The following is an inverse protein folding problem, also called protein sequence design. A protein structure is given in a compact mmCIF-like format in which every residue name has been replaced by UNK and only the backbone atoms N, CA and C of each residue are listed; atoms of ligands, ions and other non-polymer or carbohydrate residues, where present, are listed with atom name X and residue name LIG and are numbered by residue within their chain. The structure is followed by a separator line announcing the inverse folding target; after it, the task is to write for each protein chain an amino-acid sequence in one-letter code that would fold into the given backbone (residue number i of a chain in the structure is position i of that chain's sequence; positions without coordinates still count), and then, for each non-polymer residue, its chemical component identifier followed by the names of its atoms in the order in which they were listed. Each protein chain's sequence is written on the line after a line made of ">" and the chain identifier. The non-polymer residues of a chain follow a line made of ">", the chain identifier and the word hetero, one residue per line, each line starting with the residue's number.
data_IF_769242393958
#
_entry.id   IF_769242393958
#
_cell.length_a   1.000
_cell.length_b   1.000
_cell.length_c   1.000
_cell.angle_alpha   90.00
_cell.angle_beta   90.00
_cell.angle_gamma   90.00
#
_symmetry.space_group_name_H-M   'P 1'
#
loop_
_entity.id
_entity.type
_entity.pdbx_description
1 polymer ?
#
# COMPACT_ATOMS: atom_id res chain seq x y z
N UNK A 1 6.09 14.72 4.11
CA UNK A 1 7.63 13.75 3.84
C UNK A 1 8.31 13.73 2.29
N UNK A 2 9.65 13.49 2.19
CA UNK A 2 10.29 13.62 0.93
C UNK A 2 9.59 12.15 0.02
N UNK A 3 9.74 12.57 -1.26
CA UNK A 3 9.11 11.34 -2.31
C UNK A 3 10.20 10.36 -2.33
N UNK A 4 11.39 11.11 -1.33
CA UNK A 4 12.59 9.99 -1.63
C UNK A 4 12.47 8.76 -0.47
N UNK A 5 11.78 9.22 0.50
CA UNK A 5 11.80 7.71 1.32
C UNK A 5 10.54 7.02 1.51
N UNK A 6 9.88 7.00 0.32
CA UNK A 6 8.57 6.34 -0.20
C UNK A 6 8.85 5.10 -1.20
N UNK A 7 9.70 6.32 -2.00
CA UNK A 7 10.23 5.04 -2.91
C UNK A 7 11.06 3.90 -2.86
N UNK A 8 11.78 3.62 -2.05
CA UNK A 8 12.70 2.63 -1.47
C UNK A 8 12.39 1.60 -0.76
N UNK A 9 11.25 2.01 -0.37
CA UNK A 9 10.28 0.98 1.08
C UNK A 9 9.67 0.02 -0.39
N UNK A 10 9.29 0.91 -1.06
CA UNK A 10 8.26 -0.09 -2.15
C UNK A 10 8.74 -0.86 -3.25
N UNK A 11 10.20 -0.47 -3.65
CA UNK A 11 10.63 -1.03 -4.80
C UNK A 11 11.88 -1.41 -4.98
N UNK A 12 12.25 -1.97 -4.01
CA UNK A 12 13.58 -3.03 -3.44
C UNK A 12 14.27 -3.00 -2.36
N UNK A 13 13.60 -2.43 -1.01
CA UNK A 13 13.99 -2.74 0.32
C UNK A 13 13.35 -4.12 0.75
N UNK A 14 12.75 -4.84 0.53
CA UNK A 14 11.81 -6.25 1.23
C UNK A 14 12.68 -7.41 1.28
N UNK A 15 13.52 -7.47 0.92
CA UNK A 15 14.53 -8.42 1.25
C UNK A 15 15.75 -8.03 2.29
N UNK A 16 16.28 -9.07 3.13
CA UNK A 16 16.85 -9.25 4.29
C UNK A 16 17.92 -9.86 3.58
N UNK A 17 19.33 -10.16 4.36
CA UNK A 17 20.72 -10.54 3.87
C UNK A 17 20.95 -11.68 3.36
N UNK A 18 19.69 -12.27 4.07
CA UNK A 18 19.30 -14.20 3.81
C UNK A 18 18.45 -14.71 2.44
N UNK A 19 18.35 -13.01 1.83
CA UNK A 19 17.41 -13.22 0.51
C UNK A 19 15.96 -13.19 0.61
N UNK A 20 15.46 -13.50 1.87
CA UNK A 20 14.35 -13.63 2.08
C UNK A 20 13.59 -12.44 2.18
N UNK A 21 11.71 -12.25 1.84
CA UNK A 21 11.32 -11.00 1.70
C UNK A 21 10.88 -10.89 3.82
N UNK A 22 11.52 -9.23 3.96
CA UNK A 22 11.10 -8.96 5.42
C UNK A 22 9.61 -8.43 5.70
N UNK A 23 8.90 -7.94 6.49
CA UNK A 23 7.94 -7.21 7.29
C UNK A 23 8.56 -5.98 7.09
N UNK A 24 8.12 -5.00 6.43
CA UNK A 24 8.89 -3.53 6.59
C UNK A 24 8.24 -2.68 8.31
N UNK A 25 9.53 -2.35 8.83
CA UNK A 25 8.86 -1.50 9.83
C UNK A 25 7.80 -0.23 9.71
N UNK A 26 6.99 -0.54 10.62
CA UNK A 26 5.47 0.76 10.87
C UNK A 26 7.16 2.04 10.57
N UNK A 27 6.78 3.25 9.81
CA UNK A 27 6.77 4.81 9.90
C UNK A 27 6.89 5.93 11.11
N UNK A 28 5.64 4.72 11.84
CA UNK A 28 5.47 5.42 13.38
C UNK A 28 4.82 4.25 14.17
N UNK A 29 5.13 4.79 15.92
CA UNK A 29 4.67 3.80 16.79
C UNK A 29 3.11 3.41 16.52
N UNK A 30 3.06 1.99 17.47
CA UNK A 30 1.51 1.59 17.03
C UNK A 30 0.64 2.48 17.94
N UNK A 31 0.73 3.29 18.57
CA UNK A 31 0.05 3.82 19.35
C UNK A 31 -0.26 5.34 19.04
N UNK A 32 0.19 5.88 17.59
CA UNK A 32 0.21 6.93 16.59
C UNK A 32 -1.19 7.49 16.25
N UNK A 33 -1.19 6.37 15.29
CA UNK A 33 -2.55 6.92 14.79
C UNK A 33 -4.13 6.98 16.03
N UNK A 34 -3.72 6.67 16.45
CA UNK A 34 -5.24 7.28 17.66
C UNK A 34 -6.07 8.56 17.02
N UNK A 35 -6.69 8.85 17.51
CA UNK A 35 -7.50 7.98 17.91
C UNK A 35 -8.64 7.44 16.27
N UNK A 36 -8.03 7.80 15.19
CA UNK A 36 -8.80 7.51 14.53
C UNK A 36 -8.03 5.64 13.42
N UNK A 37 -6.96 5.06 14.10
CA UNK A 37 -6.81 4.21 14.22
C UNK A 37 -6.21 3.31 15.34
N UNK A 38 -6.98 2.39 16.00
CA UNK A 38 -6.25 2.03 17.16
C UNK A 38 -5.04 1.33 17.21
N UNK A 39 -4.37 1.38 18.70
CA UNK A 39 -3.10 0.20 18.56
C UNK A 39 -3.21 -0.89 18.57
N UNK A 40 -4.86 -1.55 18.93
CA UNK A 40 -4.96 -3.05 18.79
C UNK A 40 -5.10 -3.44 17.14
N UNK A 41 -5.84 -2.41 16.61
CA UNK A 41 -6.09 -2.59 14.76
C UNK A 41 -5.00 -2.85 14.96
N UNK A 42 -3.69 -1.70 14.83
CA UNK A 42 -1.91 -1.82 14.31
C UNK A 42 -1.41 -3.06 14.79
N UNK A 43 -1.67 -3.45 15.90
CA UNK A 43 -0.86 -5.14 16.41
C UNK A 43 -1.45 -6.22 15.44
N UNK A 44 -2.65 -5.96 15.28
CA UNK A 44 -3.61 -7.37 14.61
C UNK A 44 -3.19 -6.86 12.84
N UNK A 45 -3.28 -5.58 12.66
CA UNK A 45 -3.17 -5.71 10.99
C UNK A 45 -1.98 -5.84 10.34
N UNK A 46 -0.97 -4.62 11.33
CA UNK A 46 0.27 -5.24 10.90
C UNK A 46 1.47 -6.48 11.34
N UNK A 47 0.97 -6.47 12.95
CA UNK A 47 1.87 -7.49 13.40
C UNK A 47 1.31 -8.82 13.22
N UNK A 48 0.27 -8.99 12.64
CA UNK A 48 -0.63 -10.23 11.71
C UNK A 48 -0.50 -10.62 10.56
N UNK A 49 -1.40 -9.76 9.78
CA UNK A 49 -2.16 -10.04 8.53
C UNK A 49 -1.46 -9.75 7.75
N UNK A 50 -0.55 -8.38 7.76
CA UNK A 50 1.20 -8.25 7.14
C UNK A 50 1.96 -9.36 7.42
N UNK A 51 1.98 -9.86 8.06
CA UNK A 51 3.39 -10.41 8.73
C UNK A 51 3.24 -11.89 8.45
N UNK A 52 1.60 -12.27 8.12
CA UNK A 52 1.45 -13.54 7.23
C UNK A 52 1.83 -13.90 5.70
N UNK A 53 0.98 -12.45 4.93
CA UNK A 53 1.90 -12.40 3.80
C UNK A 53 2.84 -12.67 3.42
N UNK A 54 3.71 -11.72 4.38
CA UNK A 54 5.32 -12.46 4.12
C UNK A 54 5.83 -13.60 4.54
N UNK A 55 4.96 -14.05 5.47
CA UNK A 55 5.45 -15.12 6.08
C UNK A 55 5.04 -16.27 4.81
N UNK A 56 4.08 -16.17 4.38
CA UNK A 56 3.42 -17.23 3.17
C UNK A 56 4.05 -16.95 2.04
N UNK A 57 4.50 -15.51 1.27
CA UNK A 57 5.03 -15.58 0.44
C UNK A 57 6.37 -16.05 0.29
N UNK A 58 7.57 -16.32 1.44
CA UNK A 58 8.58 -16.44 1.51
C UNK A 58 8.01 -18.41 1.50
N UNK A 59 7.32 -19.08 1.91
CA UNK A 59 7.15 -20.41 2.02
C UNK A 59 6.81 -20.75 0.24
N UNK A 60 6.18 -19.49 -0.12
CA UNK A 60 5.43 -20.34 -2.01
C UNK A 60 6.42 -19.83 -2.64
N UNK A 61 7.67 -18.92 -2.53
CA UNK A 61 8.92 -18.85 -3.72
C UNK A 61 9.72 -19.79 -3.98
N UNK A 62 10.35 -20.52 -3.08
CA UNK A 62 10.98 -21.19 -3.45
C UNK A 62 10.78 -22.04 -4.72
N UNK A 63 11.60 -22.53 -5.83
CA UNK A 63 11.32 -23.16 -6.79
C UNK A 63 10.45 -22.96 -7.64
N UNK A 64 10.15 -21.69 -7.84
CA UNK A 64 9.01 -20.97 -8.74
C UNK A 64 9.45 -20.18 -9.98
N UNK A 65 11.25 -19.99 -9.59
CA UNK A 65 11.86 -18.98 -10.88
C UNK A 65 11.83 -17.07 -10.11
N UNK A 66 10.84 -17.26 -9.09
CA UNK A 66 10.59 -15.76 -8.52
C UNK A 66 11.60 -15.63 -7.32
N UNK A 67 12.49 -16.24 -6.98
CA UNK A 67 13.53 -16.37 -5.68
C UNK A 67 14.26 -15.27 -5.92
N UNK A 68 15.07 -14.59 -6.98
CA UNK A 68 15.54 -13.24 -6.78
C UNK A 68 14.48 -12.16 -7.58
N UNK A 69 13.20 -12.65 -7.71
CA UNK A 69 12.11 -11.24 -8.52
C UNK A 69 12.17 -10.70 -7.02
N UNK A 70 12.08 -9.32 -7.80
CA UNK A 70 11.36 -8.46 -6.46
C UNK A 70 9.81 -8.31 -6.47
N UNK A 71 8.78 -7.96 -5.13
CA UNK A 71 7.36 -8.05 -5.45
C UNK A 71 6.92 -7.29 -6.43
N UNK A 72 7.36 -6.25 -7.28
CA UNK A 72 6.77 -5.39 -8.33
C UNK A 72 6.92 -6.49 -9.30
N UNK A 73 7.87 -7.35 -9.53
CA UNK A 73 8.13 -8.07 -10.36
C UNK A 73 7.05 -9.29 -10.34
N UNK A 74 7.28 -9.97 -9.14
CA UNK A 74 6.12 -11.19 -8.86
C UNK A 74 4.99 -10.37 -9.04
N UNK A 75 4.19 -9.15 -8.18
CA UNK A 75 2.97 -9.07 -9.31
C UNK A 75 2.63 -9.06 -10.61
N UNK A 76 3.89 -8.39 -11.08
CA UNK A 76 3.70 -8.12 -13.00
C UNK A 76 3.54 -9.23 -13.29
N UNK A 77 4.29 -10.66 -12.86
CA UNK A 77 4.88 -12.01 -13.90
C UNK A 77 4.03 -13.47 -13.29
N UNK A 78 4.00 -13.27 -11.87
CA UNK A 78 3.05 -14.49 -11.68
C UNK A 78 1.55 -14.41 -11.65
N UNK A 79 1.14 -16.00 -12.18
CA UNK A 79 -0.39 -15.80 -12.11
C UNK A 79 -1.35 -15.66 -11.04
N UNK A 80 -2.65 -15.23 -11.50
CA UNK A 80 -3.37 -15.82 -10.34
C UNK A 80 -3.17 -17.02 -9.25
N UNK A 81 -3.10 -16.59 -7.96
CA UNK A 81 -3.07 -18.00 -7.20
C UNK A 81 -2.54 -17.42 -5.71
N UNK A 82 -1.72 -18.26 -5.21
CA UNK A 82 -0.74 -17.68 -3.89
C UNK A 82 0.65 -16.77 -3.83
N UNK A 83 1.27 -17.26 -4.88
CA UNK A 83 2.17 -16.13 -5.11
C UNK A 83 1.75 -14.47 -5.37
N UNK A 84 0.82 -14.62 -6.53
CA UNK A 84 0.62 -13.44 -6.69
C UNK A 84 -0.42 -12.82 -5.45
N UNK A 85 -1.30 -13.16 -4.65
CA UNK A 85 -2.27 -12.74 -3.77
C UNK A 85 -1.39 -12.37 -2.73
N UNK A 86 -0.39 -12.95 -1.98
CA UNK A 86 0.71 -12.84 -1.07
C UNK A 86 1.74 -11.52 -1.19
N UNK A 87 2.09 -11.91 -2.48
CA UNK A 87 3.34 -10.31 -3.07
C UNK A 87 1.91 -9.12 -3.29
N UNK A 88 0.85 -8.94 -3.76
CA UNK A 88 0.21 -8.19 -3.63
C UNK A 88 -0.19 -7.65 -1.97
N UNK A 89 -0.51 -8.72 -1.39
CA UNK A 89 -0.70 -8.18 -0.27
C UNK A 89 0.44 -7.38 0.56
N UNK A 90 1.57 -7.90 0.39
CA UNK A 90 2.84 -7.25 0.88
C UNK A 90 2.42 -5.91 0.70
N UNK A 91 2.76 -5.81 -1.00
CA UNK A 91 3.07 -4.61 -1.14
C UNK A 91 1.65 -3.61 -0.58
N UNK A 92 0.70 -3.96 -1.21
CA UNK A 92 -0.78 -3.28 -0.48
C UNK A 92 -0.63 -2.29 0.77
N UNK A 93 0.05 -3.63 1.93
CA UNK A 93 -0.29 -3.10 3.16
C UNK A 93 1.68 -1.99 3.31
N UNK A 94 2.29 -2.50 2.63
CA UNK A 94 3.60 -1.23 2.77
C UNK A 94 3.21 -0.22 2.54
N UNK A 95 2.22 0.23 1.33
CA UNK A 95 1.70 1.22 0.84
C UNK A 95 1.07 2.04 1.64
N UNK A 96 -0.41 1.23 1.88
CA UNK A 96 -1.04 1.88 2.90
C UNK A 96 -0.48 2.44 4.44
N UNK A 97 0.51 1.82 4.89
CA UNK A 97 1.57 2.03 6.05
C UNK A 97 1.96 3.80 5.81
N UNK A 98 2.53 3.81 4.72
CA UNK A 98 2.98 4.60 4.03
C UNK A 98 2.10 5.79 3.63
N UNK A 99 1.14 5.81 3.60
CA UNK A 99 -0.16 7.13 3.44
C UNK A 99 -0.40 7.26 4.74
N UNK A 100 -0.39 6.92 5.63
CA UNK A 100 -0.87 7.07 7.10
C UNK A 100 0.36 8.21 7.75
N UNK A 101 0.02 9.19 8.84
CA UNK A 101 0.96 10.09 9.46
C UNK A 101 -0.18 10.38 10.58
N UNK A 102 0.89 10.37 12.05
CA UNK A 102 0.71 11.01 13.06
C UNK A 102 0.11 12.29 12.96
N UNK A 103 1.33 13.09 12.06
CA UNK A 103 1.02 14.34 11.96
C UNK A 103 0.15 14.68 10.39
N UNK A 104 -0.39 13.68 9.97
CA UNK A 104 -0.93 13.91 8.86
C UNK A 104 -2.48 14.50 8.59
N UNK A 105 -3.17 14.38 7.52
CA UNK A 105 -4.28 15.07 7.55
C UNK A 105 -4.30 16.29 6.79
N UNK A 106 -5.58 16.93 6.91
CA UNK A 106 -5.38 18.82 6.32
C UNK A 106 -6.10 18.42 5.10
N UNK A 107 -5.53 19.39 3.89
CA UNK A 107 -6.01 19.87 2.62
C UNK A 107 -4.69 18.96 1.72
N UNK A 108 -4.55 18.16 0.71
CA UNK A 108 -3.06 18.37 -0.38
C UNK A 108 -2.74 19.57 -0.78
N UNK A 109 -1.39 19.72 -0.66
CA UNK A 109 -0.64 20.92 -1.42
C UNK A 109 -0.03 20.62 -2.37
N UNK A 110 0.17 21.57 -3.61
CA UNK A 110 0.81 21.60 -4.75
C UNK A 110 0.47 20.72 -6.28
N UNK A 111 1.19 20.26 -6.51
CA UNK A 111 0.86 19.21 -7.75
C UNK A 111 -0.18 18.26 -7.35
N UNK A 112 -0.15 17.65 -6.36
CA UNK A 112 -0.99 16.93 -5.99
C UNK A 112 -2.40 17.59 -5.59
N UNK A 113 -2.21 18.52 -5.42
CA UNK A 113 -3.86 19.85 -4.73
C UNK A 113 -4.48 20.37 -6.33
N UNK A 114 -3.65 20.26 -7.37
CA UNK A 114 -3.88 21.06 -8.42
C UNK A 114 -4.64 19.73 -9.60
N UNK A 115 -3.44 19.05 -9.28
CA UNK A 115 -4.26 17.52 -10.05
C UNK A 115 -5.65 16.79 -9.70
N UNK A 116 -6.09 16.98 -8.19
CA UNK A 116 -7.24 16.86 -7.42
C UNK A 116 -8.48 17.42 -8.00
N UNK A 117 -8.18 19.07 -7.77
CA UNK A 117 -9.02 20.12 -8.41
C UNK A 117 -9.22 19.84 -9.69
N UNK A 118 -8.37 19.59 -10.52
CA UNK A 118 -8.71 19.69 -11.99
C UNK A 118 -9.13 18.37 -12.35
N UNK A 119 -9.06 17.13 -12.02
CA UNK A 119 -9.81 15.59 -11.73
C UNK A 119 -11.05 15.86 -11.24
N UNK A 120 -11.50 16.50 -10.36
CA UNK A 120 -12.28 16.05 -9.03
C UNK A 120 -13.30 17.29 -8.47
N UNK A 121 -12.77 18.66 -9.37
CA UNK A 121 -13.76 19.87 -8.75
C UNK A 121 -12.82 20.49 -7.73
N UNK A 122 -12.89 19.73 -6.80
CA UNK A 122 -12.13 19.72 -5.34
C UNK A 122 -11.70 19.18 -3.98
N UNK A 123 -10.53 18.90 -3.66
CA UNK A 123 -10.58 17.66 -2.77
C UNK A 123 -11.65 17.35 -1.46
N UNK A 124 -12.79 18.18 -1.47
CA UNK A 124 -14.02 17.85 -0.71
C UNK A 124 -14.53 16.87 -1.58
N UNK A 125 -14.95 17.42 -2.82
CA UNK A 125 -15.65 15.96 -3.95
C UNK A 125 -14.69 15.13 -4.10
N UNK A 126 -13.44 15.12 -4.18
CA UNK A 126 -12.20 14.04 -3.87
C UNK A 126 -13.12 13.31 -3.17
N UNK A 127 -13.11 13.63 -1.86
CA UNK A 127 -13.03 12.33 -0.90
C UNK A 127 -14.53 11.51 -0.43
N UNK A 128 -15.73 12.88 -0.72
CA UNK A 128 -16.45 11.93 -1.42
C UNK A 128 -16.80 10.98 -2.38
N UNK A 129 -16.24 11.01 -3.51
CA UNK A 129 -15.89 10.21 -4.44
C UNK A 129 -15.23 8.90 -4.06
N UNK A 130 -13.76 9.40 -3.33
CA UNK A 130 -13.28 8.58 -2.77
C UNK A 130 -14.07 7.42 -1.83
N UNK A 131 -14.38 7.93 -0.71
CA UNK A 131 -15.53 7.31 0.12
C UNK A 131 -16.45 6.42 -0.25
N UNK A 132 -16.96 6.81 -1.67
CA UNK A 132 -18.19 6.10 -2.25
C UNK A 132 -17.40 4.89 -3.03
N UNK A 133 -16.59 5.32 -3.32
CA UNK A 133 -16.02 4.03 -4.19
C UNK A 133 -15.26 2.75 -3.46
N UNK A 134 -14.57 3.10 -2.13
CA UNK A 134 -14.43 2.61 -1.25
C UNK A 134 -16.06 1.54 -0.55
N UNK A 135 -16.90 2.24 -0.01
CA UNK A 135 -17.87 1.99 0.29
C UNK A 135 -18.94 0.61 -0.95
N UNK A 136 -18.62 1.16 -2.31
CA UNK A 136 -19.57 0.25 -2.99
C UNK A 136 -18.45 -0.71 -3.38
N UNK A 137 -17.17 -1.09 -2.79
CA UNK A 137 -16.61 -2.54 -3.05
C UNK A 137 -17.41 -3.46 -2.42
N UNK A 138 -17.64 -4.89 -3.27
CA UNK A 138 -18.02 -5.52 -2.49
C UNK A 138 -17.39 -6.65 -2.09
N UNK A 139 -16.89 -7.00 -0.82
CA UNK A 139 -15.89 -7.64 -0.44
C UNK A 139 -14.99 -7.31 0.19
N UNK A 140 -13.60 -8.23 0.22
CA UNK A 140 -12.63 -7.50 0.55
C UNK A 140 -11.54 -6.56 -0.68
N UNK A 141 -11.42 -5.75 -0.58
CA UNK A 141 -10.32 -5.04 -1.38
C UNK A 141 -10.09 -3.77 -0.75
N UNK A 142 -9.45 -3.02 -2.06
CA UNK A 142 -8.39 -1.80 -1.56
C UNK A 142 -9.38 -0.47 -2.83
N UNK A 143 -9.82 0.53 -2.63
CA UNK A 143 -9.86 1.81 -2.64
C UNK A 143 -8.40 2.63 -3.10
N UNK A 144 -8.36 3.07 -4.81
CA UNK A 144 -7.14 3.76 -4.68
C UNK A 144 -7.44 5.18 -5.86
N UNK A 145 -6.40 6.04 -5.17
CA UNK A 145 -5.87 6.87 -5.85
C UNK A 145 -4.96 6.58 -6.80
N UNK A 146 -5.18 6.67 -8.37
CA UNK A 146 -3.92 6.72 -9.13
C UNK A 146 -3.66 7.08 -9.94
N UNK A 147 -2.16 7.21 -10.29
CA UNK A 147 -1.96 8.11 -12.30
C UNK A 147 -1.33 7.25 -13.19
N UNK A 148 -2.87 7.54 -14.48
CA UNK A 148 -2.81 6.96 -15.09
C UNK A 148 -1.44 7.48 -16.07
N UNK A 149 -1.24 6.67 -17.23
CA UNK A 149 0.46 6.57 -18.17
C UNK A 149 0.12 8.51 -18.69
N UNK A 150 -0.96 8.63 -18.91
CA UNK A 150 -1.11 10.14 -19.70
C UNK A 150 -1.01 11.28 -18.72
N UNK A 151 -0.77 10.98 -16.96
CA UNK A 151 -0.50 11.21 -15.88
C UNK A 151 -1.46 11.80 -15.52
N UNK A 152 -3.25 11.89 -16.32
CA UNK A 152 -4.21 11.96 -15.37
C UNK A 152 -4.57 11.49 -14.58
N UNK A 153 -4.97 11.52 -12.69
CA UNK A 153 -5.59 10.70 -12.05
C UNK A 153 -6.67 10.41 -12.07
N UNK A 154 -7.32 8.92 -11.71
CA UNK A 154 -8.66 8.59 -11.11
C UNK A 154 -8.89 7.64 -10.10
N UNK A 155 -9.89 7.53 -9.74
CA UNK A 155 -10.17 6.40 -8.65
C UNK A 155 -10.45 5.28 -9.17
N UNK A 156 -9.98 3.97 -8.38
CA UNK A 156 -10.13 2.57 -8.90
C UNK A 156 -10.80 1.79 -7.51
N UNK A 157 -11.74 0.79 -7.98
CA UNK A 157 -11.45 -0.01 -6.90
C UNK A 157 -11.99 -1.40 -7.38
#
# INVERSE_FOLDING_TARGET
>A
MSQAASNVALEGALRGADGEFVLPNLPYAMTALAPHVSEETLRYHYGKHHAAYVTNLNKLVPETGFEQASIPEIIRKAPAGGIFNNAAQVWNHTFYWHCLSPDGGGKPAGDLAAAIDGAFGSCDAFKEKFTQAALTLFGSGWAWLVRNPDGSIALEG
#
